data_IF_794578062451
#
_entry.id   IF_794578062451
#
_cell.length_a   1.000
_cell.length_b   1.000
_cell.length_c   1.000
_cell.angle_alpha   90.00
_cell.angle_beta   90.00
_cell.angle_gamma   90.00
#
_symmetry.space_group_name_H-M   'P 1'
#
loop_
_entity.id
_entity.type
_entity.pdbx_description
1 polymer ?
#
# COMPACT_ATOMS: atom_id res chain seq x y z
N UNK A 1 29.37 19.98 -1.07
CA UNK A 1 29.92 18.56 -0.56
C UNK A 1 28.10 17.70 -1.24
N UNK A 2 28.33 16.95 -2.13
CA UNK A 2 26.97 16.20 -2.57
C UNK A 2 27.31 14.84 -2.16
N UNK A 3 26.26 14.02 -1.96
CA UNK A 3 26.85 12.27 -1.61
C UNK A 3 26.01 11.73 -3.48
N UNK A 4 27.52 11.87 -3.79
CA UNK A 4 27.95 10.62 -4.84
C UNK A 4 27.09 9.41 -4.98
N UNK A 5 27.10 8.62 -6.49
CA UNK A 5 27.12 7.59 -6.44
C UNK A 5 27.91 6.93 -5.72
N UNK A 6 28.98 6.97 -5.38
CA UNK A 6 30.20 6.26 -4.02
C UNK A 6 29.88 6.20 -3.06
N UNK A 7 29.67 7.55 -2.24
CA UNK A 7 29.00 7.54 -0.72
C UNK A 7 27.66 6.98 -0.70
N UNK A 8 26.31 7.24 -1.88
CA UNK A 8 25.11 6.30 -1.29
C UNK A 8 25.25 4.64 -1.27
N UNK A 9 26.80 4.08 -2.18
CA UNK A 9 26.80 2.98 -2.68
C UNK A 9 27.99 2.19 -0.90
N UNK A 10 28.54 3.20 -0.82
CA UNK A 10 29.11 2.72 1.30
C UNK A 10 28.47 2.85 2.18
N UNK A 11 27.13 3.76 2.30
CA UNK A 11 26.39 3.93 3.69
C UNK A 11 25.27 2.67 2.92
N UNK A 12 25.18 2.15 1.72
CA UNK A 12 24.19 0.95 1.22
C UNK A 12 25.23 -0.25 1.71
N UNK A 13 26.39 -0.43 1.54
CA UNK A 13 27.23 -1.67 2.14
C UNK A 13 27.05 -1.62 3.45
N UNK A 14 27.74 -0.56 4.21
CA UNK A 14 27.34 -0.97 6.00
C UNK A 14 26.23 -1.14 6.47
N UNK A 15 24.77 -0.90 5.71
CA UNK A 15 23.63 -1.36 6.55
C UNK A 15 23.72 -2.49 5.80
N UNK A 16 23.70 -3.10 4.49
CA UNK A 16 23.72 -4.71 4.14
C UNK A 16 24.77 -4.99 5.21
N UNK A 17 25.84 -4.87 5.87
CA UNK A 17 26.66 -5.94 6.39
C UNK A 17 25.80 -5.58 8.01
N UNK A 18 25.25 -4.82 8.50
CA UNK A 18 24.95 -4.71 9.78
C UNK A 18 22.82 -5.37 9.83
N UNK A 19 22.63 -5.12 8.91
CA UNK A 19 21.00 -5.89 8.46
C UNK A 19 21.38 -7.02 7.90
N UNK A 20 22.50 -7.49 7.27
CA UNK A 20 22.18 -8.52 5.88
C UNK A 20 21.84 -8.13 4.89
N UNK A 21 22.50 -8.61 3.88
CA UNK A 21 21.61 -8.45 2.22
C UNK A 21 20.18 -9.65 2.18
N UNK A 22 20.16 -10.43 2.80
CA UNK A 22 18.72 -11.37 3.08
C UNK A 22 17.48 -10.63 3.63
N UNK A 23 17.91 -9.08 4.73
CA UNK A 23 16.83 -8.64 5.37
C UNK A 23 15.66 -7.90 4.14
N UNK A 24 16.73 -6.97 3.66
CA UNK A 24 16.31 -6.11 2.84
C UNK A 24 15.04 -6.84 1.95
N UNK A 25 15.47 -8.27 0.62
CA UNK A 25 14.45 -8.83 0.27
C UNK A 25 13.15 -9.28 1.63
N UNK A 26 13.24 -9.83 2.25
CA UNK A 26 12.59 -10.12 3.37
C UNK A 26 11.51 -9.25 3.87
N UNK A 27 12.19 -8.12 4.23
CA UNK A 27 11.28 -6.82 4.60
C UNK A 27 10.37 -6.01 3.28
N UNK A 28 10.81 -5.86 2.20
CA UNK A 28 10.27 -6.10 0.96
C UNK A 28 8.74 -6.91 0.53
N UNK A 29 9.48 -7.82 0.68
CA UNK A 29 8.05 -8.78 0.36
C UNK A 29 6.94 -8.78 1.65
N UNK A 30 7.18 -8.98 2.74
CA UNK A 30 6.81 -8.67 3.68
C UNK A 30 5.84 -6.99 3.73
N UNK A 31 6.64 -5.68 3.49
CA UNK A 31 5.59 -5.33 3.30
C UNK A 31 4.91 -4.45 1.84
N UNK A 32 5.39 -5.56 0.61
CA UNK A 32 4.89 -5.32 -0.63
C UNK A 32 3.22 -6.61 -0.35
N UNK A 33 3.36 -7.53 0.71
CA UNK A 33 2.17 -8.32 0.98
C UNK A 33 0.99 -7.40 1.41
N UNK A 34 1.74 -6.63 2.37
CA UNK A 34 0.97 -5.73 3.41
C UNK A 34 0.62 -4.49 2.96
N UNK A 35 1.09 -3.83 1.76
CA UNK A 35 0.68 -3.09 0.87
C UNK A 35 -0.47 -3.54 0.02
N UNK A 36 -0.75 -4.59 -0.74
CA UNK A 36 -1.34 -5.46 -1.57
C UNK A 36 -2.74 -5.75 -1.09
N UNK A 37 -2.86 -6.57 0.14
CA UNK A 37 -3.82 -7.14 1.14
C UNK A 37 -4.44 -5.45 1.42
N UNK A 38 -3.80 -4.52 1.99
CA UNK A 38 -3.85 -3.21 2.45
C UNK A 38 -5.13 -2.24 1.49
N UNK A 39 -4.24 -2.56 0.10
CA UNK A 39 -5.08 -2.04 -0.66
C UNK A 39 -6.10 -2.82 -1.55
N UNK A 40 -6.32 -4.13 -0.99
CA UNK A 40 -7.84 -4.85 -1.64
C UNK A 40 -8.82 -4.49 -0.90
N UNK A 41 -8.24 -4.41 0.61
CA UNK A 41 -9.25 -4.18 1.88
C UNK A 41 -10.04 -2.57 1.44
N UNK A 42 -8.75 -1.83 1.16
CA UNK A 42 -9.55 -0.08 0.73
C UNK A 42 -10.46 -0.07 -0.38
N UNK A 43 -10.29 -1.36 -1.22
CA UNK A 43 -10.77 -1.02 -2.76
C UNK A 43 -12.48 -1.60 -2.79
N UNK A 44 -12.13 -2.72 -1.73
CA UNK A 44 -13.76 -3.64 -1.21
C UNK A 44 -14.61 -2.35 -0.29
N UNK A 45 -13.74 -1.98 0.46
CA UNK A 45 -14.80 -0.55 1.02
C UNK A 45 -15.30 0.42 0.35
N UNK A 46 -14.13 0.68 -0.85
CA UNK A 46 -14.86 2.07 -1.33
C UNK A 46 -16.74 1.12 -2.20
N UNK A 47 -16.19 -0.05 -3.08
CA UNK A 47 -17.34 -0.80 -3.76
C UNK A 47 -18.60 -0.71 -2.92
N UNK A 48 -18.36 -1.58 -1.76
CA UNK A 48 -19.52 -0.95 -1.01
C UNK A 48 -20.09 -0.18 -0.28
N UNK A 49 -19.37 0.85 0.21
CA UNK A 49 -19.98 2.02 0.24
C UNK A 49 -20.99 2.57 -1.24
N UNK A 50 -20.43 2.50 -2.40
CA UNK A 50 -21.00 2.58 -3.93
C UNK A 50 -21.73 2.24 -3.91
N UNK A 51 -22.27 1.03 -3.46
CA UNK A 51 -23.82 0.20 -3.66
C UNK A 51 -24.85 0.35 -2.66
N UNK A 52 -24.34 0.53 -1.23
CA UNK A 52 -25.00 1.33 0.00
C UNK A 52 -25.31 2.63 -1.15
N UNK A 53 -24.61 3.31 -1.27
CA UNK A 53 -25.35 4.83 -1.84
C UNK A 53 -25.89 5.01 -3.05
N UNK A 54 -25.59 3.77 -3.90
CA UNK A 54 -26.99 3.95 -4.97
C UNK A 54 -28.22 3.16 -4.49
N UNK A 55 -28.05 2.27 -3.66
CA UNK A 55 -29.70 1.73 -2.97
C UNK A 55 -30.21 2.88 -2.55
N UNK A 56 -29.57 3.49 -1.73
CA UNK A 56 -30.39 4.63 -1.01
C UNK A 56 -31.09 6.04 -2.06
N UNK A 57 -30.25 5.73 -2.90
CA UNK A 57 -30.67 6.94 -4.12
C UNK A 57 -31.87 6.00 -4.85
N UNK A 58 -32.02 4.50 -5.20
CA UNK A 58 -32.79 3.61 -5.63
C UNK A 58 -34.30 3.90 -4.85
N UNK A 59 -34.01 3.30 -3.82
CA UNK A 59 -34.90 3.80 -2.33
C UNK A 59 -35.93 4.94 -2.16
N UNK A 60 -35.09 5.85 -2.31
CA UNK A 60 -35.88 7.14 -2.63
C UNK A 60 -36.22 7.68 -3.98
N UNK A 61 -36.19 7.31 -4.85
CA UNK A 61 -36.84 7.02 -6.13
C UNK A 61 -37.89 6.65 -6.46
N UNK A 62 -38.37 5.31 -5.63
CA UNK A 62 -39.57 4.74 -5.49
C UNK A 62 -40.76 4.57 -4.67
N UNK A 63 -40.72 6.24 -4.20
CA UNK A 63 -41.59 6.60 -3.57
C UNK A 63 -42.32 8.26 -4.18
N UNK A 64 -43.25 7.31 -5.22
CA UNK A 64 -44.43 8.97 -6.25
C UNK A 64 -44.46 9.00 -4.99
N UNK A 65 -44.66 10.95 -4.23
CA UNK A 65 -45.76 11.49 -3.88
C UNK A 65 -46.80 11.15 -4.39
#
# INVERSE_FOLDING_TARGET
MNLGAPEILLILAVVLIFFGARKIPELAQGLGKGLREFRKAARDIQEDIEKDVKQIEDDKKEKPQ
#
